data_IF_687033707395
#
_entry.id   IF_687033707395
#
_cell.length_a   1.000
_cell.length_b   1.000
_cell.length_c   1.000
_cell.angle_alpha   90.00
_cell.angle_beta   90.00
_cell.angle_gamma   90.00
#
_symmetry.space_group_name_H-M   'P 1'
#
loop_
_entity.id
_entity.type
_entity.pdbx_description
1 polymer ?
#
# COMPACT_ATOMS: atom_id res chain seq x y z
N UNK A 1 20.92 2.63 -12.55
CA UNK A 1 19.47 2.53 -13.09
C UNK A 1 19.80 1.48 -14.31
N UNK A 2 19.02 0.56 -13.85
CA UNK A 2 18.90 -0.80 -15.25
C UNK A 2 17.42 0.10 -15.62
N UNK A 3 17.30 0.29 -16.71
CA UNK A 3 15.98 0.22 -17.28
C UNK A 3 15.44 -1.29 -17.61
N UNK A 4 14.14 -1.61 -17.29
CA UNK A 4 13.36 -2.54 -17.26
C UNK A 4 12.17 -2.68 -18.65
N UNK A 5 11.80 -2.98 -19.37
CA UNK A 5 10.40 -3.21 -20.11
C UNK A 5 9.33 -3.92 -20.13
N UNK A 6 8.41 -3.53 -19.94
CA UNK A 6 7.14 -4.26 -19.49
C UNK A 6 6.06 -4.70 -21.34
N UNK A 7 5.82 -5.46 -20.93
CA UNK A 7 4.70 -5.86 -22.56
C UNK A 7 3.40 -5.79 -21.94
N UNK A 8 2.72 -4.98 -22.33
CA UNK A 8 1.25 -5.24 -21.32
C UNK A 8 0.30 -5.33 -22.58
N UNK A 9 -0.85 -6.05 -22.14
CA UNK A 9 -2.16 -6.77 -23.27
C UNK A 9 -2.86 -5.38 -23.89
N UNK A 10 -2.83 -4.16 -22.89
CA UNK A 10 -3.32 -2.72 -23.32
C UNK A 10 -2.39 -1.70 -22.71
N UNK A 11 -2.93 -0.73 -22.82
CA UNK A 11 -2.37 0.71 -22.40
C UNK A 11 -3.53 1.29 -21.94
N UNK A 12 -4.43 0.79 -21.65
CA UNK A 12 -5.55 1.69 -21.19
C UNK A 12 -6.61 1.93 -21.92
N UNK A 13 -7.27 3.43 -21.43
CA UNK A 13 -8.03 4.24 -22.44
C UNK A 13 -7.23 5.11 -23.11
N UNK A 14 -7.52 5.75 -24.39
CA UNK A 14 -7.19 6.45 -24.79
C UNK A 14 -7.11 8.13 -24.29
N UNK A 15 -7.97 8.45 -23.41
CA UNK A 15 -7.94 9.23 -22.81
C UNK A 15 -7.07 9.48 -21.62
N UNK A 16 -6.12 10.58 -22.35
CA UNK A 16 -4.78 10.86 -21.30
C UNK A 16 -5.21 11.27 -20.06
N UNK A 17 -6.18 11.25 -19.15
CA UNK A 17 -6.49 11.20 -17.32
C UNK A 17 -6.23 9.67 -17.07
N UNK A 18 -6.68 8.54 -17.95
CA UNK A 18 -6.77 7.43 -18.01
C UNK A 18 -5.46 6.63 -18.74
N UNK A 19 -4.81 6.82 -19.44
CA UNK A 19 -4.06 6.32 -20.46
C UNK A 19 -2.37 6.86 -19.49
N UNK A 20 -1.48 5.38 -19.51
CA UNK A 20 -0.59 5.57 -19.02
C UNK A 20 0.56 6.64 -19.75
N UNK A 21 1.30 7.49 -18.85
CA UNK A 21 2.20 8.49 -19.48
C UNK A 21 3.45 8.05 -18.83
N UNK A 22 4.26 9.35 -19.25
CA UNK A 22 5.84 9.71 -18.98
C UNK A 22 5.42 10.13 -17.77
N UNK A 23 6.48 9.81 -17.10
CA UNK A 23 6.79 10.33 -15.36
C UNK A 23 5.36 9.70 -14.18
N UNK A 24 4.66 9.05 -14.84
CA UNK A 24 3.67 8.27 -14.61
C UNK A 24 4.43 7.51 -13.39
N UNK A 25 4.13 6.96 -12.00
CA UNK A 25 4.74 6.05 -10.83
C UNK A 25 3.54 4.49 -11.08
N UNK A 26 4.66 3.45 -11.18
CA UNK A 26 3.71 2.05 -11.87
C UNK A 26 4.12 1.47 -10.43
N UNK A 27 3.32 0.47 -10.32
CA UNK A 27 3.81 -0.92 -9.45
C UNK A 27 3.51 -2.48 -10.00
N UNK A 28 4.47 -3.11 -10.30
CA UNK A 28 4.03 -4.40 -11.00
C UNK A 28 3.80 -5.02 -9.76
N UNK A 29 2.49 -5.70 -9.88
CA UNK A 29 1.95 -6.49 -8.22
C UNK A 29 1.38 -7.77 -9.33
N UNK A 30 1.02 -9.12 -8.55
CA UNK A 30 0.36 -10.07 -8.57
C UNK A 30 0.05 -10.83 -7.66
N UNK A 31 -0.72 -11.88 -7.65
CA UNK A 31 -2.05 -11.89 -6.99
C UNK A 31 -1.55 -12.71 -5.88
N UNK A 32 0.00 -13.30 -5.26
CA UNK A 32 -0.05 -13.13 -4.12
C UNK A 32 0.97 -12.23 -3.09
N UNK A 33 1.24 -11.17 -3.99
CA UNK A 33 1.21 -9.67 -3.30
C UNK A 33 0.42 -8.61 -3.03
N UNK A 34 -1.26 -8.99 -3.94
CA UNK A 34 -2.48 -8.68 -3.02
C UNK A 34 -2.84 -9.51 -1.99
N UNK A 35 -2.69 -11.00 -1.92
CA UNK A 35 -2.89 -11.77 -0.94
C UNK A 35 -2.49 -11.08 0.33
N UNK A 36 -0.55 -10.87 0.10
CA UNK A 36 -0.07 -10.77 1.66
C UNK A 36 0.10 -9.40 2.02
N UNK A 37 -0.80 -8.80 1.33
CA UNK A 37 -0.40 -7.56 1.11
C UNK A 37 1.04 -6.62 1.15
N UNK A 38 1.93 -7.32 0.33
CA UNK A 38 3.07 -6.97 0.41
C UNK A 38 3.32 -5.49 -0.57
N UNK A 39 4.28 -4.65 -0.26
CA UNK A 39 4.40 -3.41 -0.83
C UNK A 39 5.36 -3.14 -2.15
N UNK A 40 4.73 -3.71 -3.12
CA UNK A 40 5.86 -3.92 -4.66
C UNK A 40 6.58 -2.26 -4.91
N UNK A 41 7.91 -2.73 -5.32
CA UNK A 41 8.68 -1.38 -6.16
C UNK A 41 7.75 -0.55 -6.33
N UNK A 42 8.00 0.62 -6.13
CA UNK A 42 7.54 1.41 -7.28
C UNK A 42 8.75 2.07 -8.15
N UNK A 43 7.82 2.61 -9.25
CA UNK A 43 9.09 2.55 -10.30
C UNK A 43 7.97 4.01 -11.16
N UNK A 44 9.30 4.30 -12.01
CA UNK A 44 8.60 5.19 -13.13
C UNK A 44 8.66 5.72 -14.40
N UNK A 45 7.45 5.78 -14.92
CA UNK A 45 7.56 5.58 -16.64
C UNK A 45 8.48 6.73 -17.40
N UNK A 46 9.67 6.11 -17.90
CA UNK A 46 10.60 6.61 -18.55
C UNK A 46 10.00 6.63 -20.25
N UNK A 47 9.41 6.01 -20.97
CA UNK A 47 8.58 6.22 -22.40
C UNK A 47 7.44 5.21 -22.25
N UNK A 48 6.93 5.52 -23.19
CA UNK A 48 4.97 4.95 -23.70
C UNK A 48 5.50 4.58 -25.04
N UNK A 49 5.42 2.97 -25.29
CA UNK A 49 5.89 3.18 -27.11
C UNK A 49 4.17 2.00 -27.35
N UNK A 50 2.80 3.32 -28.02
CA UNK A 50 1.89 2.62 -27.77
C UNK A 50 1.67 1.92 -29.45
N UNK A 51 2.76 1.48 -30.06
CA UNK A 51 2.73 0.55 -31.40
C UNK A 51 2.70 -0.71 -30.52
N UNK A 52 3.85 -0.70 -30.35
CA UNK A 52 4.20 -1.85 -29.70
C UNK A 52 3.87 -2.14 -28.41
N UNK A 53 2.76 -1.81 -27.61
CA UNK A 53 2.26 -2.04 -26.43
C UNK A 53 3.34 -2.36 -24.95
N UNK A 54 4.47 -1.39 -25.29
CA UNK A 54 5.11 -1.47 -24.26
C UNK A 54 5.67 -0.36 -23.29
N UNK A 55 6.34 -0.26 -22.22
CA UNK A 55 6.45 0.51 -20.96
C UNK A 55 8.32 0.90 -20.84
N UNK A 56 9.20 1.49 -21.03
CA UNK A 56 10.13 1.49 -20.01
C UNK A 56 10.27 2.21 -18.54
N UNK A 57 10.67 1.56 -17.83
CA UNK A 57 10.41 1.90 -16.38
C UNK A 57 11.87 1.71 -16.22
N UNK A 58 12.02 2.92 -15.14
CA UNK A 58 13.12 3.07 -14.44
C UNK A 58 12.83 3.17 -12.77
N UNK A 59 13.95 2.56 -12.29
CA UNK A 59 13.86 2.36 -10.06
C UNK A 59 14.21 3.73 -9.44
N UNK A 60 13.49 4.11 -8.79
CA UNK A 60 14.21 4.94 -7.79
C UNK A 60 16.18 4.78 -7.36
N UNK A 61 16.29 6.26 -7.31
CA UNK A 61 18.26 6.05 -7.35
C UNK A 61 18.31 5.19 -6.01
N UNK A 62 19.19 4.05 -6.42
CA UNK A 62 19.86 3.07 -5.03
C UNK A 62 18.66 1.98 -5.40
N UNK A 63 18.23 2.28 -5.83
CA UNK A 63 17.14 0.32 -5.80
C UNK A 63 17.81 -0.58 -6.88
N UNK A 64 17.94 -1.43 -6.68
CA UNK A 64 18.17 -2.99 -7.93
C UNK A 64 16.81 -3.37 -8.55
N UNK A 65 16.41 -3.31 -9.70
CA UNK A 65 15.51 -3.63 -10.12
C UNK A 65 15.15 -5.33 -9.84
N UNK A 66 15.16 -5.83 -8.72
CA UNK A 66 14.76 -6.99 -7.95
C UNK A 66 13.35 -7.48 -8.13
N UNK A 67 12.40 -6.66 -8.77
CA UNK A 67 10.97 -6.60 -9.09
C UNK A 67 10.61 -7.14 -9.67
N UNK A 68 11.58 -7.43 -11.21
CA UNK A 68 10.93 -7.74 -12.27
C UNK A 68 11.21 -9.62 -12.30
N UNK A 69 10.05 -10.11 -11.79
CA UNK A 69 9.93 -11.74 -12.31
C UNK A 69 10.41 -11.31 -13.87
N UNK A 70 11.35 -11.93 -14.20
CA UNK A 70 11.32 -11.80 -15.76
C UNK A 70 10.68 -13.39 -16.06
N UNK A 71 10.43 -14.91 -15.18
CA UNK A 71 9.43 -15.74 -15.63
C UNK A 71 8.48 -15.42 -15.56
N UNK A 72 7.54 -15.18 -17.43
CA UNK A 72 6.41 -14.99 -17.30
C UNK A 72 5.82 -16.05 -16.98
N UNK A 73 5.15 -16.98 -15.63
CA UNK A 73 4.39 -18.06 -15.37
C UNK A 73 2.87 -17.48 -15.91
N UNK A 74 2.40 -18.13 -16.82
CA UNK A 74 1.06 -17.95 -17.24
C UNK A 74 -0.31 -17.81 -16.40
N UNK A 75 0.47 -18.82 -15.27
CA UNK A 75 -0.77 -18.88 -13.94
C UNK A 75 -0.50 -17.95 -12.54
N UNK A 76 0.31 -16.77 -13.09
CA UNK A 76 0.45 -15.73 -12.46
C UNK A 76 0.44 -14.54 -12.89
N UNK A 77 -0.69 -14.13 -13.02
CA UNK A 77 -1.10 -12.82 -13.78
C UNK A 77 -0.31 -11.58 -13.64
N UNK A 78 0.23 -10.83 -13.99
CA UNK A 78 0.54 -9.41 -13.61
C UNK A 78 0.10 -8.34 -14.00
N UNK A 79 -0.13 -7.38 -13.05
CA UNK A 79 -0.88 -6.38 -13.22
C UNK A 79 0.12 -4.97 -13.23
N UNK A 80 0.18 -4.20 -13.67
CA UNK A 80 0.70 -2.90 -13.70
C UNK A 80 -0.19 -1.97 -13.43
N UNK A 81 0.10 -1.52 -11.94
CA UNK A 81 -0.47 -0.71 -11.23
C UNK A 81 -0.51 0.66 -11.17
N UNK A 82 -1.25 1.66 -12.08
CA UNK A 82 -0.98 3.06 -11.49
C UNK A 82 -1.36 3.52 -10.50
N UNK A 83 -0.34 4.36 -10.09
CA UNK A 83 -0.12 4.97 -8.74
C UNK A 83 -0.26 6.92 -9.45
N UNK A 84 -1.35 7.28 -8.87
CA UNK A 84 -2.26 8.69 -9.66
C UNK A 84 -1.80 9.66 -8.37
N UNK A 85 -0.56 10.38 -8.27
CA UNK A 85 -0.16 11.69 -7.55
C UNK A 85 0.75 12.40 -8.28
N UNK A 86 0.78 13.83 -8.07
CA UNK A 86 1.99 14.45 -8.50
C UNK A 86 2.72 15.48 -7.81
N UNK A 87 4.03 15.16 -7.96
CA UNK A 87 5.23 16.18 -7.04
C UNK A 87 4.52 17.59 -6.88
N UNK A 88 4.38 17.93 -5.82
CA UNK A 88 3.37 18.91 -5.42
C UNK A 88 4.71 20.35 -5.06
N UNK A 89 4.97 21.45 -5.59
CA UNK A 89 5.90 22.48 -5.75
C UNK A 89 6.17 22.97 -3.29
N UNK A 90 7.44 22.03 -3.24
CA UNK A 90 7.67 22.58 -1.63
C UNK A 90 7.17 23.61 -1.05
N UNK A 91 6.67 24.24 -1.87
CA UNK A 91 6.65 26.03 -1.47
C UNK A 91 4.75 26.22 -0.76
N UNK A 92 4.33 25.04 -1.67
CA UNK A 92 2.68 25.52 -1.21
C UNK A 92 2.34 24.41 0.19
N UNK A 93 0.99 24.77 0.86
CA UNK A 93 0.78 24.60 2.07
C UNK A 93 0.55 23.64 2.00
N UNK A 94 0.85 22.66 2.77
CA UNK A 94 0.56 21.07 2.90
C UNK A 94 1.31 20.20 1.66
N UNK A 95 2.57 20.37 0.75
CA UNK A 95 2.71 20.21 -0.02
C UNK A 95 3.78 18.63 0.42
N UNK A 96 2.82 17.73 0.01
CA UNK A 96 3.80 16.06 0.35
C UNK A 96 5.00 16.49 -0.14
N UNK A 97 5.68 15.60 0.49
CA UNK A 97 7.31 14.97 0.08
C UNK A 97 7.07 13.42 -0.71
N UNK A 98 8.06 13.33 -1.63
CA UNK A 98 8.49 11.91 -1.89
C UNK A 98 9.40 11.33 -1.44
N UNK A 99 9.32 10.36 -0.55
CA UNK A 99 10.24 9.07 0.30
C UNK A 99 10.97 8.84 -1.21
N UNK A 100 12.10 7.88 -0.68
CA UNK A 100 13.46 7.64 -1.05
C UNK A 100 12.67 6.57 -2.34
N UNK A 101 11.71 5.96 -1.74
CA UNK A 101 10.99 5.17 -2.91
C UNK A 101 10.15 5.51 -3.62
N UNK A 102 10.29 6.60 -3.74
CA UNK A 102 8.81 7.37 -4.78
C UNK A 102 7.48 7.68 -4.03
N UNK A 103 7.37 6.72 -3.06
CA UNK A 103 5.84 7.25 -2.35
C UNK A 103 5.29 8.57 -1.84
N UNK A 104 4.86 9.33 -1.58
CA UNK A 104 4.00 10.20 -0.74
C UNK A 104 4.95 9.77 0.68
N UNK A 105 5.01 10.72 1.21
CA UNK A 105 5.29 10.77 2.52
C UNK A 105 4.44 10.86 3.50
N UNK A 106 3.95 10.38 4.58
CA UNK A 106 2.60 10.60 5.77
C UNK A 106 3.25 11.20 6.82
N UNK A 107 2.55 12.38 6.73
CA UNK A 107 3.55 13.47 8.25
C UNK A 107 1.78 13.78 8.68
N UNK A 108 2.60 12.46 9.77
CA UNK A 108 1.43 12.33 10.79
C UNK A 108 0.88 13.89 11.31
N UNK A 109 -0.49 13.98 11.94
CA UNK A 109 -0.89 15.51 12.24
C UNK A 109 -0.56 16.84 11.36
N UNK A 110 -0.33 16.48 10.59
CA UNK A 110 -0.73 17.67 9.39
C UNK A 110 -1.45 17.02 8.33
N UNK A 111 -1.72 18.14 7.57
CA UNK A 111 -3.00 18.38 6.48
C UNK A 111 -1.75 17.81 4.84
N UNK A 112 -1.69 17.07 4.70
CA UNK A 112 -1.48 16.60 2.96
C UNK A 112 -2.41 17.15 2.08
N UNK A 113 -1.86 18.14 0.91
CA UNK A 113 -2.87 18.21 0.01
C UNK A 113 -2.86 17.08 -1.08
N UNK A 114 -3.02 16.87 -1.78
CA UNK A 114 -3.62 16.02 -2.70
C UNK A 114 -3.74 16.84 -4.38
N UNK A 115 -4.79 16.67 -4.69
CA UNK A 115 -5.55 17.65 -5.93
C UNK A 115 -7.03 18.46 -5.15
N UNK A 116 -6.93 19.51 -6.19
CA UNK A 116 -8.63 19.75 -6.76
C UNK A 116 -8.56 20.01 -5.31
N UNK A 117 -8.04 20.99 -4.50
CA UNK A 117 -7.87 21.46 -2.88
C UNK A 117 -8.36 20.17 -1.91
N UNK A 118 -8.64 19.09 -2.57
CA UNK A 118 -8.39 17.99 -1.32
C UNK A 118 -7.33 18.09 -0.44
N UNK A 119 -8.14 17.23 0.68
CA UNK A 119 -6.60 17.39 1.34
C UNK A 119 -6.96 16.40 2.46
N UNK A 120 -5.99 14.90 2.92
CA UNK A 120 -5.97 14.52 3.95
C UNK A 120 -4.81 14.23 5.84
N UNK A 121 -5.88 14.52 6.51
CA UNK A 121 -4.91 13.97 6.98
C UNK A 121 -4.53 12.47 8.41
N UNK A 122 -3.25 12.42 8.67
CA UNK A 122 -3.22 10.94 8.90
C UNK A 122 -2.68 11.69 10.70
N UNK A 123 -3.98 10.82 11.87
CA UNK A 123 -3.65 11.44 13.30
C UNK A 123 -2.45 10.69 13.52
N UNK A 124 -1.68 11.02 14.51
CA UNK A 124 -0.99 9.91 15.59
C UNK A 124 -1.77 10.39 17.02
N UNK A 125 -1.90 10.19 17.86
CA UNK A 125 -1.93 10.12 19.28
C UNK A 125 -0.49 10.56 20.24
N UNK A 126 -0.06 11.65 20.10
CA UNK A 126 0.72 12.55 20.81
C UNK A 126 0.75 12.54 22.35
N UNK A 127 -0.24 12.26 22.76
CA UNK A 127 -0.70 13.02 24.40
C UNK A 127 -1.08 11.41 24.88
N UNK A 128 -1.28 10.36 24.74
CA UNK A 128 -1.12 8.96 25.46
C UNK A 128 -0.33 9.17 26.92
N UNK A 129 -0.74 9.54 27.68
CA UNK A 129 -0.06 9.79 29.20
C UNK A 129 -1.12 9.32 29.81
N UNK A 130 -2.11 9.15 29.04
CA UNK A 130 -3.75 8.14 30.26
C UNK A 130 -3.76 7.29 30.27
N UNK A 131 -3.66 6.30 31.47
CA UNK A 131 -3.32 5.05 31.77
C UNK A 131 -3.65 3.63 30.91
N UNK A 132 -3.01 3.28 30.03
CA UNK A 132 -3.10 1.64 30.50
C UNK A 132 -4.35 0.93 29.84
N UNK A 133 -4.51 0.79 29.01
CA UNK A 133 -5.05 -0.20 28.26
C UNK A 133 -4.60 -0.81 26.87
N UNK A 134 -4.25 -2.34 26.60
CA UNK A 134 -3.80 -2.68 25.68
C UNK A 134 -4.21 -1.92 24.64
N UNK A 135 -5.29 -1.64 24.21
CA UNK A 135 -6.22 -1.21 23.29
C UNK A 135 -5.99 0.65 22.80
N UNK A 136 -5.32 0.98 23.33
CA UNK A 136 -4.85 2.27 23.38
C UNK A 136 -3.45 2.46 22.77
N UNK A 137 -3.04 1.66 21.57
CA UNK A 137 -1.62 1.88 20.53
C UNK A 137 -1.96 2.58 20.24
N UNK A 138 -1.02 3.63 19.85
CA UNK A 138 -1.33 4.69 18.13
C UNK A 138 -1.93 3.94 16.72
N UNK A 139 -2.46 4.90 16.17
CA UNK A 139 -2.69 4.22 14.47
C UNK A 139 -1.51 3.82 13.86
N UNK A 140 -1.22 2.42 14.16
CA UNK A 140 -0.40 2.22 12.92
C UNK A 140 -0.90 1.95 11.81
N UNK A 141 -0.59 2.59 10.59
CA UNK A 141 -0.67 2.42 9.46
C UNK A 141 -0.14 1.10 8.26
N UNK A 142 -0.80 -0.05 7.87
CA UNK A 142 -0.14 -1.18 7.58
C UNK A 142 0.07 -0.63 5.68
N UNK A 143 0.88 -2.01 5.15
CA UNK A 143 0.69 -1.59 3.72
C UNK A 143 -0.63 -2.47 3.34
N UNK A 144 -1.32 -2.00 2.41
CA UNK A 144 -2.94 -1.81 1.67
C UNK A 144 -3.58 -1.34 2.63
N UNK A 145 -3.62 -0.38 3.48
CA UNK A 145 -4.51 -0.20 3.81
C UNK A 145 -5.00 1.21 3.14
N UNK A 146 -6.47 1.59 3.06
CA UNK A 146 -7.00 2.26 1.93
C UNK A 146 -8.15 2.63 2.16
N UNK A 147 -8.31 4.08 2.28
CA UNK A 147 -10.12 4.93 2.09
C UNK A 147 -10.35 4.74 0.84
N UNK A 148 -11.73 4.74 0.50
CA UNK A 148 -12.50 5.34 -0.64
C UNK A 148 -13.57 6.66 -0.46
N UNK A 149 -13.17 7.47 -0.96
CA UNK A 149 -13.99 8.66 -0.96
C UNK A 149 -14.57 8.82 -2.15
N UNK A 150 -15.86 8.70 -2.12
CA UNK A 150 -16.34 9.23 -3.53
C UNK A 150 -16.68 10.87 -3.48
N UNK A 151 -16.05 10.48 -4.47
CA UNK A 151 -16.39 12.39 -5.36
C UNK A 151 -17.96 12.37 -6.20
N UNK A 152 -18.78 13.09 -5.87
CA UNK A 152 -20.04 13.19 -6.16
C UNK A 152 -20.34 14.66 -7.53
N UNK A 153 -20.14 14.12 -8.65
CA UNK A 153 -20.20 15.33 -9.48
C UNK A 153 -21.16 16.02 -9.60
N UNK A 154 -22.50 15.75 -9.54
CA UNK A 154 -23.70 16.63 -9.23
C UNK A 154 -23.58 17.51 -7.93
N UNK A 155 -23.10 17.28 -7.12
CA UNK A 155 -22.90 17.86 -5.80
C UNK A 155 -21.19 19.17 -5.73
N UNK A 156 -20.29 18.77 -6.65
CA UNK A 156 -18.84 18.76 -6.18
C UNK A 156 -18.63 18.80 -5.26
N UNK A 157 -18.27 17.93 -4.58
CA UNK A 157 -18.67 17.56 -3.12
C UNK A 157 -17.92 16.12 -2.81
N UNK A 158 -17.21 15.78 -1.97
CA UNK A 158 -16.64 14.60 -1.35
C UNK A 158 -17.51 14.09 -0.90
N UNK A 159 -18.37 13.14 -0.35
CA UNK A 159 -19.01 11.75 0.48
C UNK A 159 -18.41 11.48 1.28
N UNK A 160 -17.87 12.23 2.15
CA UNK A 160 -17.23 11.41 3.66
C UNK A 160 -18.42 11.82 5.18
N UNK A 161 -18.03 11.06 5.91
CA UNK A 161 -19.03 11.43 7.28
C UNK A 161 -18.38 12.82 7.90
N UNK A 162 -19.11 13.52 8.86
CA UNK A 162 -19.12 14.68 9.00
C UNK A 162 -19.92 14.74 10.15
N UNK A 163 -19.31 15.25 11.59
CA UNK A 163 -20.14 15.65 12.49
C UNK A 163 -20.05 16.96 12.57
N UNK A 164 -21.18 17.67 12.20
CA UNK A 164 -21.30 19.12 12.32
C UNK A 164 -20.36 19.47 11.28
N UNK A 165 -19.59 20.30 11.46
CA UNK A 165 -19.10 21.56 10.24
C UNK A 165 -17.59 20.29 10.22
N UNK A 166 -17.00 19.58 10.57
CA UNK A 166 -15.63 18.55 10.68
C UNK A 166 -15.87 17.50 10.24
N UNK A 167 -15.24 16.99 9.27
CA UNK A 167 -14.85 15.79 8.83
C UNK A 167 -14.52 15.01 9.96
N UNK A 168 -14.96 13.35 9.75
CA UNK A 168 -14.85 12.35 11.15
C UNK A 168 -13.36 11.41 10.15
N UNK A 169 -12.21 11.29 11.33
CA UNK A 169 -11.56 10.40 11.12
C UNK A 169 -12.00 8.64 11.15
N UNK A 170 -11.80 8.09 10.18
CA UNK A 170 -12.64 6.83 9.47
C UNK A 170 -10.99 6.00 9.92
N UNK A 171 -11.43 4.61 10.30
CA UNK A 171 -10.15 3.52 10.20
C UNK A 171 -10.36 3.25 8.81
N UNK A 172 -9.01 2.51 8.01
CA UNK A 172 -9.17 1.85 6.67
C UNK A 172 -10.17 0.87 6.51
N UNK A 173 -10.58 1.09 4.99
CA UNK A 173 -11.31 -0.37 4.61
C UNK A 173 -10.22 -1.84 4.57
N UNK A 174 -11.11 -2.69 4.59
CA UNK A 174 -10.56 -3.78 3.98
C UNK A 174 -10.62 -4.77 4.66
N UNK A 175 -9.91 -5.92 4.45
CA UNK A 175 -10.29 -7.16 5.67
C UNK A 175 -8.63 -7.15 6.72
N UNK A 176 -9.24 -6.93 7.79
CA UNK A 176 -8.48 -7.00 8.93
C UNK A 176 -7.60 -8.72 9.11
N UNK A 177 -6.59 -8.59 8.67
CA UNK A 177 -5.81 -10.16 9.07
C UNK A 177 -5.48 -10.29 10.43
N UNK A 178 -5.86 -11.10 10.93
CA UNK A 178 -5.19 -11.35 11.97
C UNK A 178 -4.03 -12.86 11.88
N UNK A 179 -2.80 -12.16 12.61
CA UNK A 179 -2.17 -13.32 12.87
C UNK A 179 -1.59 -13.99 13.51
N UNK A 180 -2.02 -15.61 13.90
CA UNK A 180 -1.72 -16.08 14.89
C UNK A 180 -0.38 -17.12 15.15
N UNK A 181 0.49 -16.76 15.93
CA UNK A 181 2.22 -17.36 15.91
C UNK A 181 1.88 -18.81 15.72
N UNK A 182 2.66 -19.71 15.10
CA UNK A 182 2.70 -20.96 15.10
C UNK A 182 3.59 -22.06 15.63
N UNK A 183 4.57 -21.08 15.10
CA UNK A 183 6.24 -21.50 16.06
C UNK A 183 6.70 -20.56 16.56
N UNK A 184 8.34 -20.66 16.90
CA UNK A 184 9.40 -19.90 17.07
C UNK A 184 10.44 -20.82 16.74
N UNK A 185 11.13 -20.84 15.76
CA UNK A 185 12.10 -21.58 15.36
C UNK A 185 13.78 -20.58 14.99
N UNK A 186 14.82 -21.36 15.60
CA UNK A 186 16.08 -20.82 15.54
C UNK A 186 16.87 -21.64 14.63
N UNK A 187 17.74 -20.97 14.02
CA UNK A 187 18.66 -21.83 13.63
C UNK A 187 20.37 -21.25 13.81
N UNK A 188 21.06 -22.39 13.60
CA UNK A 188 22.66 -22.32 14.13
C UNK A 188 23.34 -21.55 12.70
N UNK A 189 24.79 -21.68 12.99
CA UNK A 189 25.26 -20.58 12.29
C UNK A 189 25.96 -21.01 10.50
N UNK A 190 24.90 -22.53 10.43
CA UNK A 190 24.96 -23.00 9.05
C UNK A 190 23.91 -23.27 8.62
N UNK A 191 22.85 -22.24 9.04
CA UNK A 191 20.95 -22.32 8.40
C UNK A 191 20.65 -23.75 8.23
N UNK A 192 20.96 -24.92 9.77
CA UNK A 192 20.13 -25.41 10.36
C UNK A 192 19.58 -25.24 11.24
N UNK A 193 18.20 -25.75 11.15
CA UNK A 193 16.71 -25.69 12.61
C UNK A 193 17.42 -26.08 13.93
N UNK A 194 17.84 -25.05 14.92
CA UNK A 194 18.80 -24.96 16.22
C UNK A 194 17.62 -25.61 17.27
N UNK A 195 16.31 -24.94 17.05
CA UNK A 195 15.42 -25.16 18.44
C UNK A 195 14.03 -25.14 17.26
N UNK A 196 12.77 -25.39 17.90
CA UNK A 196 11.41 -25.71 17.34
C UNK A 196 10.64 -25.58 19.03
N UNK A 197 9.99 -24.36 19.07
CA UNK A 197 9.06 -23.93 20.11
C UNK A 197 7.64 -23.85 19.25
N UNK A 198 6.60 -24.74 19.34
CA UNK A 198 5.34 -24.91 19.25
C UNK A 198 4.44 -23.45 19.64
N UNK A 199 3.80 -22.29 18.93
CA UNK A 199 3.25 -21.47 19.68
C UNK A 199 1.44 -21.76 19.62
N UNK A 200 1.06 -22.78 18.95
CA UNK A 200 -0.12 -22.68 18.52
C UNK A 200 -0.71 -23.07 19.49
N UNK A 201 -2.19 -22.61 20.32
CA UNK A 201 -2.79 -22.68 20.85
C UNK A 201 -3.95 -23.32 20.93
N UNK A 202 -4.31 -24.54 21.91
CA UNK A 202 -5.57 -25.31 21.63
C UNK A 202 -6.66 -25.02 21.92
N UNK A 203 -7.54 -24.55 21.06
CA UNK A 203 -8.59 -24.68 21.57
C UNK A 203 -9.66 -25.99 22.10
N UNK A 204 -9.91 -25.64 23.51
CA UNK A 204 -10.58 -27.32 24.06
C UNK A 204 -12.01 -26.95 23.60
N UNK A 205 -12.04 -27.74 23.11
CA UNK A 205 -14.18 -28.12 22.70
C UNK A 205 -14.67 -28.44 23.71
N UNK A 206 -15.98 -27.24 24.38
CA UNK A 206 -16.74 -26.98 25.21
C UNK A 206 -17.92 -27.69 25.09
N UNK A 207 -17.88 -28.68 24.03
CA UNK A 207 -19.00 -29.67 23.98
C UNK A 207 -18.72 -30.91 24.08
N UNK A 208 -17.64 -31.21 24.61
CA UNK A 208 -17.12 -33.14 25.03
C UNK A 208 -17.58 -32.58 27.08
N UNK A 209 -18.97 -33.22 26.50
CA UNK A 209 -19.91 -33.51 28.16
C UNK A 209 -18.44 -34.03 29.13
N UNK A 210 -18.73 -33.94 30.31
CA UNK A 210 -17.67 -35.03 31.48
C UNK A 210 -19.26 -36.15 31.36
N UNK A 211 -18.41 -37.38 31.51
CA UNK A 211 -19.07 -38.69 31.77
C UNK A 211 -19.62 -38.49 33.40
N UNK A 212 -20.82 -38.80 33.50
CA UNK A 212 -21.53 -39.30 34.96
C UNK A 212 -20.70 -39.79 35.33
#
# INVERSE_FOLDING_TARGET
NVDAIALLVGLGRDDSRFALNIDDWVEIVDDEDTLELEAGQLMRIKAVDYVNSTVTLTTAVNQTSDAFDTDSNPNKPQLLRRWDYTEMDPTEKGATTLANDGGLEIIENHWLTLEDGIQVLFHRDIDQQSDKDADDQPPYYHTGDYWLIPARAATGKIEWPQHKEEHEALPPHGVVHHYAPLAYVTFDAQGNAHSFIGLRRYINQIWKQVPN
#
